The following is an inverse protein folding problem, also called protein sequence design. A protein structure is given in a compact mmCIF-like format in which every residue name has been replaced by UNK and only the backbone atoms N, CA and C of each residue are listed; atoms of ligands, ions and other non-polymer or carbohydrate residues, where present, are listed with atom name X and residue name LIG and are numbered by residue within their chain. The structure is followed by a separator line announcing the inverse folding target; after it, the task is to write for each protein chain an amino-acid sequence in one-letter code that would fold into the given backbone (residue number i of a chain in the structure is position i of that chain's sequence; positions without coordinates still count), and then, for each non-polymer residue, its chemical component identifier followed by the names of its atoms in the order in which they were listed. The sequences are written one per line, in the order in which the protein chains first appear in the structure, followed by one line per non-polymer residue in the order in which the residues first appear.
data_IF_929352761473
#
_entry.id   IF_929352761473
#
_cell.length_a   1.000
_cell.length_b   1.000
_cell.length_c   1.000
_cell.angle_alpha   90.00
_cell.angle_beta   90.00
_cell.angle_gamma   90.00
#
_symmetry.space_group_name_H-M   'P 1'
#
loop_
_entity.id
_entity.type
_entity.pdbx_description
1 polymer ?
#
# COMPACT_ATOMS: atom_id res chain seq x y z
N UNK A 1 16.83 -14.77 -48.50
CA UNK A 1 16.87 -13.92 -47.98
C UNK A 1 15.70 -13.46 -47.20
N UNK A 2 15.87 -13.72 -45.78
CA UNK A 2 15.16 -13.45 -44.53
C UNK A 2 13.78 -13.33 -44.21
N UNK A 3 13.31 -13.31 -43.21
CA UNK A 3 13.69 -12.72 -41.50
C UNK A 3 13.33 -13.69 -40.55
N UNK A 4 14.42 -13.71 -39.76
CA UNK A 4 14.27 -13.79 -38.41
C UNK A 4 12.42 -13.70 -37.73
N UNK A 5 12.08 -14.41 -37.05
CA UNK A 5 11.24 -14.46 -35.83
C UNK A 5 11.77 -13.52 -35.00
N UNK A 6 11.57 -12.17 -34.62
CA UNK A 6 11.75 -11.36 -33.68
C UNK A 6 10.82 -11.93 -32.02
N UNK A 7 12.09 -12.09 -31.23
CA UNK A 7 12.09 -12.62 -30.19
C UNK A 7 10.85 -12.06 -28.81
N UNK A 8 9.70 -10.84 -29.18
CA UNK A 8 9.28 -9.76 -28.84
C UNK A 8 7.87 -10.32 -27.97
N UNK A 9 7.48 -11.62 -28.07
CA UNK A 9 6.24 -11.91 -27.77
C UNK A 9 6.06 -13.47 -26.93
N UNK A 10 7.90 -13.43 -26.38
CA UNK A 10 7.46 -14.94 -25.40
C UNK A 10 7.14 -14.17 -24.00
N UNK A 11 7.22 -12.74 -23.57
CA UNK A 11 6.49 -12.27 -22.20
C UNK A 11 4.65 -12.42 -22.07
N UNK A 12 4.11 -11.58 -23.11
CA UNK A 12 3.20 -11.63 -23.60
C UNK A 12 2.78 -13.08 -23.52
N UNK A 13 3.01 -14.17 -23.82
CA UNK A 13 2.34 -15.80 -23.60
C UNK A 13 2.63 -16.21 -22.11
N UNK A 14 3.36 -15.13 -21.04
CA UNK A 14 2.84 -15.58 -19.77
C UNK A 14 2.02 -14.75 -19.47
N UNK A 15 1.46 -14.08 -19.98
CA UNK A 15 0.24 -13.04 -19.46
C UNK A 15 -1.61 -13.20 -20.72
N UNK A 16 -1.04 -14.07 -21.29
CA UNK A 16 -2.65 -14.27 -22.10
C UNK A 16 -2.87 -15.97 -21.51
N UNK A 17 -3.79 -15.08 -20.35
CA UNK A 17 -5.10 -15.68 -20.26
C UNK A 17 -6.01 -16.20 -20.76
N UNK A 18 -6.17 -17.77 -21.11
CA UNK A 18 -7.23 -18.07 -22.00
C UNK A 18 -8.61 -18.60 -21.17
N UNK A 19 -9.47 -18.11 -21.76
CA UNK A 19 -11.05 -17.57 -21.09
C UNK A 19 -10.88 -19.43 -20.87
N UNK A 20 -10.98 -19.15 -19.61
CA UNK A 20 -11.82 -20.46 -18.63
C UNK A 20 -12.19 -19.88 -17.22
N UNK A 21 -13.11 -20.24 -16.40
CA UNK A 21 -13.47 -19.85 -15.50
C UNK A 21 -12.89 -18.83 -14.08
N UNK A 22 -13.36 -17.49 -14.38
CA UNK A 22 -12.84 -16.66 -13.14
C UNK A 22 -12.69 -16.53 -12.12
N UNK A 23 -12.98 -17.57 -11.20
CA UNK A 23 -13.18 -17.55 -9.59
C UNK A 23 -12.40 -18.34 -8.75
N UNK A 24 -11.96 -19.49 -9.28
CA UNK A 24 -11.63 -20.41 -8.30
C UNK A 24 -9.98 -20.64 -8.35
N UNK A 25 -9.26 -19.94 -9.13
CA UNK A 25 -8.17 -19.42 -9.05
C UNK A 25 -7.16 -18.87 -8.35
N UNK A 26 -8.02 -17.18 -8.22
CA UNK A 26 -7.77 -16.34 -8.00
C UNK A 26 -7.71 -16.55 -6.44
N UNK A 27 -9.18 -16.78 -6.17
CA UNK A 27 -8.82 -17.13 -4.32
C UNK A 27 -7.85 -18.40 -3.86
N UNK A 28 -8.07 -19.32 -4.55
CA UNK A 28 -6.85 -19.88 -4.49
C UNK A 28 -5.36 -19.49 -4.28
N UNK A 29 -4.85 -18.48 -5.55
CA UNK A 29 -3.53 -18.13 -5.26
C UNK A 29 -3.45 -16.52 -4.22
N UNK A 30 -4.83 -16.11 -4.17
CA UNK A 30 -4.67 -15.15 -2.84
C UNK A 30 -4.68 -15.97 -1.39
N UNK A 31 -5.29 -17.48 -1.47
CA UNK A 31 -5.10 -17.96 -0.33
C UNK A 31 -3.60 -18.32 0.40
N UNK A 32 -3.43 -19.01 -0.58
CA UNK A 32 -1.61 -19.63 -1.06
C UNK A 32 -0.89 -18.77 -0.66
N UNK A 33 -0.97 -16.88 -0.77
CA UNK A 33 -0.31 -15.80 -1.26
C UNK A 33 -0.43 -15.74 0.92
N UNK A 34 -1.73 -15.52 0.92
CA UNK A 34 -2.13 -15.01 2.30
C UNK A 34 -1.70 -16.43 3.24
N UNK A 35 -1.73 -17.86 3.25
CA UNK A 35 -1.37 -18.51 4.02
C UNK A 35 0.27 -18.71 4.07
N UNK A 36 0.85 -18.35 3.01
CA UNK A 36 2.11 -18.60 3.10
C UNK A 36 3.03 -17.32 3.84
N UNK A 37 2.38 -15.93 3.52
CA UNK A 37 2.52 -14.58 4.51
C UNK A 37 2.09 -15.04 6.15
N UNK A 38 1.07 -15.75 6.68
CA UNK A 38 0.76 -15.85 7.87
C UNK A 38 1.33 -16.82 8.81
N UNK A 39 1.64 -18.05 7.90
CA UNK A 39 2.71 -19.23 7.93
C UNK A 39 4.00 -18.80 8.46
N UNK A 40 4.38 -17.83 7.49
CA UNK A 40 5.70 -17.51 7.43
C UNK A 40 6.01 -16.46 8.94
N UNK A 41 4.96 -15.58 8.95
CA UNK A 41 4.84 -14.77 10.01
C UNK A 41 4.69 -15.26 11.46
N UNK A 42 3.78 -16.78 11.58
CA UNK A 42 3.83 -17.77 12.57
C UNK A 42 5.56 -18.13 13.19
N UNK A 43 6.49 -17.90 12.05
CA UNK A 43 8.14 -18.70 12.68
C UNK A 43 8.78 -17.58 12.90
N UNK A 44 8.92 -16.22 12.24
CA UNK A 44 9.88 -15.18 12.92
C UNK A 44 9.64 -14.61 14.31
N UNK A 45 10.34 -15.13 15.47
CA UNK A 45 9.76 -13.99 15.98
C UNK A 45 10.16 -12.50 16.47
N UNK A 46 9.10 -12.28 16.95
CA UNK A 46 8.81 -10.43 16.58
C UNK A 46 9.57 -9.51 16.81
N UNK A 47 10.55 -10.34 18.24
CA UNK A 47 11.34 -8.96 18.54
C UNK A 47 12.69 -8.54 18.05
N UNK A 48 13.02 -9.45 17.28
CA UNK A 48 14.49 -8.57 16.51
C UNK A 48 14.63 -8.26 15.37
N UNK A 49 13.87 -7.57 14.65
CA UNK A 49 14.40 -6.75 13.40
C UNK A 49 14.98 -5.41 13.80
N UNK A 50 16.06 -5.74 14.71
CA UNK A 50 17.16 -4.43 15.10
C UNK A 50 17.97 -4.40 13.54
N UNK A 51 18.00 -3.48 13.00
CA UNK A 51 19.01 -2.94 11.87
C UNK A 51 19.70 -4.10 11.20
N UNK A 52 18.98 -5.18 10.31
CA UNK A 52 19.81 -6.05 9.86
C UNK A 52 19.22 -5.55 8.53
N UNK A 53 19.89 -5.33 7.93
CA UNK A 53 20.44 -5.07 6.19
C UNK A 53 19.48 -5.86 5.28
N UNK A 54 18.32 -5.15 5.24
CA UNK A 54 17.71 -5.39 3.66
C UNK A 54 18.20 -3.94 3.48
N UNK A 55 19.30 -4.12 3.15
CA UNK A 55 19.96 -2.80 2.32
C UNK A 55 20.40 -3.17 0.78
N UNK A 56 18.84 -3.65 0.32
CA UNK A 56 19.08 -3.39 -1.52
C UNK A 56 17.89 -2.74 -1.71
N UNK A 57 18.22 -1.66 -1.86
CA UNK A 57 17.30 -0.77 -2.66
C UNK A 57 16.00 -0.64 -1.75
N UNK A 58 15.44 -0.30 -0.22
CA UNK A 58 14.18 0.32 0.08
C UNK A 58 13.46 0.76 -0.68
N UNK A 59 12.55 0.42 -1.05
CA UNK A 59 11.34 0.95 -2.26
C UNK A 59 10.64 1.84 -1.24
N UNK A 60 11.08 2.72 -1.32
CA UNK A 60 10.44 3.08 -0.34
C UNK A 60 10.20 5.11 -1.19
N UNK A 61 8.73 5.35 -1.80
CA UNK A 61 8.66 6.17 -2.32
C UNK A 61 8.08 7.53 -1.41
N UNK A 62 8.78 8.25 -0.81
CA UNK A 62 8.99 9.26 -0.14
C UNK A 62 9.06 10.59 -0.56
N UNK A 63 7.50 11.26 -0.93
CA UNK A 63 7.57 12.50 -1.89
C UNK A 63 7.01 13.48 -0.60
N UNK A 64 6.96 13.38 0.47
CA UNK A 64 6.78 14.44 1.60
C UNK A 64 6.56 15.77 1.15
N UNK A 65 7.82 16.42 0.95
CA UNK A 65 8.63 17.21 -0.25
C UNK A 65 7.45 17.57 -1.10
N UNK A 66 7.03 16.98 -1.80
CA UNK A 66 5.77 17.33 -2.49
C UNK A 66 4.44 17.87 -2.24
N UNK A 67 4.09 17.07 -0.58
CA UNK A 67 2.81 18.15 -0.24
C UNK A 67 3.11 19.35 0.25
N UNK A 68 4.41 19.87 0.74
CA UNK A 68 4.90 21.09 0.97
C UNK A 68 4.67 22.09 -0.36
N UNK A 69 5.13 21.59 -1.77
CA UNK A 69 5.49 22.53 -2.73
C UNK A 69 3.82 22.86 -3.17
N UNK A 70 3.27 22.03 -2.85
CA UNK A 70 1.71 21.26 -2.87
C UNK A 70 0.50 21.87 -2.08
N UNK A 71 0.70 23.07 -1.55
CA UNK A 71 0.12 23.68 0.31
C UNK A 71 -1.82 23.64 -0.75
N UNK A 72 -2.54 22.90 0.30
CA UNK A 72 -4.16 22.92 -0.07
C UNK A 72 -4.42 25.08 -0.45
N UNK A 73 -5.64 25.08 -1.17
CA UNK A 73 -5.73 26.16 -1.71
C UNK A 73 -7.02 26.20 -0.98
N UNK A 74 -6.87 27.50 -0.20
CA UNK A 74 -8.66 27.79 0.24
C UNK A 74 -9.69 27.84 -0.57
N UNK A 75 -10.61 27.29 -0.23
CA UNK A 75 -11.95 27.00 -0.83
C UNK A 75 -13.52 26.73 0.19
N UNK A 76 -14.25 26.79 -0.40
CA UNK A 76 -15.50 27.21 0.12
C UNK A 76 -15.82 25.22 0.52
N UNK A 77 -15.55 24.86 -0.36
CA UNK A 77 -15.76 23.23 -0.41
C UNK A 77 -15.14 22.70 1.10
N UNK A 78 -15.95 22.22 2.13
CA UNK A 78 -15.10 20.88 3.47
C UNK A 78 -14.47 19.72 2.69
N UNK A 79 -14.62 19.32 1.52
CA UNK A 79 -14.27 18.17 1.21
C UNK A 79 -13.71 18.18 -0.03
N UNK A 80 -12.88 17.71 -0.78
CA UNK A 80 -12.02 17.89 -2.12
C UNK A 80 -11.14 18.88 -2.29
N UNK A 81 -9.73 19.10 -1.62
CA UNK A 81 -9.45 20.20 -2.14
C UNK A 81 -8.37 20.16 -3.70
N UNK A 82 -8.99 20.33 -4.21
CA UNK A 82 -9.01 20.36 -5.84
C UNK A 82 -6.98 21.12 -5.89
N UNK A 83 -6.22 21.21 -4.82
CA UNK A 83 -5.08 21.36 -5.47
C UNK A 83 -4.44 19.79 -5.15
N UNK A 84 -5.48 18.61 -4.95
CA UNK A 84 -4.86 17.09 -5.23
C UNK A 84 -4.60 16.78 -6.67
N UNK A 85 -5.58 17.70 -7.20
CA UNK A 85 -5.28 17.87 -9.16
C UNK A 85 -4.05 18.11 -9.49
N UNK A 86 -3.76 18.87 -8.82
CA UNK A 86 -2.50 19.48 -9.57
C UNK A 86 -0.87 18.31 -8.73
N UNK A 87 -1.06 18.41 -7.64
CA UNK A 87 -0.27 17.08 -6.72
C UNK A 87 -0.16 16.10 -7.63
N UNK A 88 -0.99 15.32 -7.72
CA UNK A 88 -1.40 14.15 -8.66
C UNK A 88 -0.47 14.06 -10.17
N UNK A 89 -0.78 15.58 -10.62
CA UNK A 89 0.39 15.77 -11.97
C UNK A 89 1.46 16.26 -11.78
N UNK A 90 1.94 16.87 -10.85
CA UNK A 90 3.16 16.38 -10.08
C UNK A 90 3.92 15.09 -9.54
N UNK A 91 2.82 14.60 -9.29
CA UNK A 91 3.68 12.64 -9.10
C UNK A 91 4.11 12.03 -10.45
N UNK A 92 3.40 12.58 -11.17
CA UNK A 92 3.69 11.78 -12.84
C UNK A 92 4.95 11.86 -12.72
N UNK A 93 5.70 12.87 -13.16
CA UNK A 93 7.62 12.96 -13.39
C UNK A 93 8.18 11.79 -12.62
N UNK A 94 7.67 12.62 -11.49
CA UNK A 94 8.72 11.69 -10.37
C UNK A 94 8.24 10.12 -10.09
N UNK A 95 7.59 9.84 -10.20
CA UNK A 95 7.42 7.94 -10.75
C UNK A 95 7.57 7.76 -11.76
N UNK A 96 7.42 7.86 -12.74
CA UNK A 96 8.89 7.85 -13.93
C UNK A 96 9.91 7.76 -14.23
N UNK A 97 10.91 8.87 -12.90
CA UNK A 97 12.18 8.72 -12.66
C UNK A 97 12.40 7.86 -11.81
N UNK A 98 11.58 7.47 -10.71
CA UNK A 98 11.46 6.80 -9.77
C UNK A 98 12.00 5.25 -10.33
N UNK A 99 10.53 4.63 -11.03
CA UNK A 99 10.70 3.43 -11.36
C UNK A 99 11.94 3.01 -12.70
N UNK A 100 12.11 4.51 -13.59
CA UNK A 100 13.73 4.64 -14.28
C UNK A 100 14.62 3.85 -13.77
N UNK A 101 15.04 4.53 -12.08
CA UNK A 101 16.09 4.35 -11.22
C UNK A 101 15.71 2.77 -10.56
N UNK A 102 15.19 2.56 -10.16
CA UNK A 102 14.66 1.19 -9.09
C UNK A 102 14.70 0.10 -10.26
N UNK A 103 13.98 -0.23 -11.31
CA UNK A 103 14.06 -1.23 -12.41
C UNK A 103 15.37 -1.85 -13.34
N UNK A 104 15.93 -2.57 -13.18
CA UNK A 104 16.93 -3.22 -13.67
C UNK A 104 16.37 -3.06 -15.04
N UNK A 105 18.10 -2.92 -15.83
CA UNK A 105 17.75 -2.68 -17.23
C UNK A 105 16.55 -3.36 -18.42
N UNK A 106 16.77 -4.85 -18.10
CA UNK A 106 16.63 -6.10 -18.32
C UNK A 106 14.62 -5.89 -18.18
N UNK A 107 14.18 -5.23 -17.16
CA UNK A 107 12.73 -4.74 -16.89
C UNK A 107 12.45 -3.89 -17.11
N UNK A 108 12.80 -2.67 -17.55
CA UNK A 108 12.60 -1.67 -17.87
C UNK A 108 11.22 -1.09 -18.71
N UNK A 109 11.22 -2.43 -19.25
CA UNK A 109 9.37 -2.59 -20.05
C UNK A 109 8.95 -2.70 -19.07
N UNK A 110 8.97 -3.44 -17.87
CA UNK A 110 7.77 -3.07 -16.97
C UNK A 110 7.43 -2.20 -16.20
N UNK A 111 8.00 -1.23 -16.73
CA UNK A 111 7.62 0.23 -15.97
C UNK A 111 6.17 0.67 -16.44
N UNK A 112 6.04 0.49 -17.76
CA UNK A 112 4.14 0.86 -18.33
C UNK A 112 3.71 0.75 -17.48
N UNK A 113 3.39 -0.83 -16.85
CA UNK A 113 2.32 -1.80 -16.41
C UNK A 113 2.90 -0.95 -14.48
N UNK A 114 3.91 -1.19 -14.11
CA UNK A 114 4.01 -0.97 -12.98
C UNK A 114 3.30 0.66 -12.48
N UNK A 115 4.01 1.25 -13.10
CA UNK A 115 3.58 3.20 -13.35
C UNK A 115 2.11 3.24 -13.03
N UNK A 116 1.14 2.14 -14.28
CA UNK A 116 -0.13 2.78 -13.53
C UNK A 116 -0.46 2.18 -12.53
N UNK A 117 -0.27 1.09 -11.38
CA UNK A 117 -0.35 0.58 -10.31
C UNK A 117 0.14 1.72 -9.00
N UNK A 118 1.07 2.29 -9.63
CA UNK A 118 1.44 3.67 -8.34
C UNK A 118 1.32 4.41 -8.77
N UNK A 119 0.66 5.42 -9.46
CA UNK A 119 -0.13 6.18 -9.58
C UNK A 119 -1.28 6.37 -9.52
N UNK A 120 -2.10 5.07 -9.91
CA UNK A 120 -3.48 5.25 -9.52
C UNK A 120 -3.79 4.29 -7.74
N UNK A 121 -2.25 4.40 -7.04
CA UNK A 121 -2.56 4.10 -5.56
C UNK A 121 -2.18 5.07 -4.94
N UNK A 122 -2.46 6.45 -5.75
CA UNK A 122 -3.02 7.82 -4.10
C UNK A 122 -4.19 8.34 -4.31
N UNK A 123 -5.60 7.91 -5.05
CA UNK A 123 -6.48 8.59 -5.14
C UNK A 123 -7.01 8.46 -6.86
N UNK A 124 -8.29 9.05 -6.60
CA UNK A 124 -8.45 9.48 -8.33
C UNK A 124 -8.60 11.02 -8.46
N UNK A 125 -8.01 11.99 -9.05
CA UNK A 125 -7.85 12.74 -9.87
C UNK A 125 -9.22 13.78 -10.13
N UNK A 126 -9.96 12.92 -10.61
CA UNK A 126 -11.42 13.45 -11.16
C UNK A 126 -12.35 13.81 -9.68
N UNK A 127 -12.46 12.19 -9.15
CA UNK A 127 -13.28 12.56 -7.95
C UNK A 127 -12.62 13.14 -6.56
N UNK A 128 -11.57 13.39 -6.57
CA UNK A 128 -10.86 13.83 -5.16
C UNK A 128 -11.21 12.93 -3.97
N UNK A 129 -10.82 11.40 -4.65
CA UNK A 129 -11.27 10.55 -3.65
C UNK A 129 -10.19 9.84 -3.41
N UNK A 130 -10.28 8.84 -2.32
CA UNK A 130 -9.05 7.92 -2.07
C UNK A 130 -10.24 6.73 -1.23
N UNK A 131 -9.75 5.30 -1.47
CA UNK A 131 -10.31 3.97 -0.59
C UNK A 131 -9.53 2.84 -0.86
N UNK A 132 -10.18 1.79 -0.06
CA UNK A 132 -9.03 0.50 -0.45
C UNK A 132 -8.96 -0.22 -1.61
N UNK A 133 -9.88 0.28 -2.82
CA UNK A 133 -9.58 0.12 -4.24
C UNK A 133 -7.76 0.82 -4.27
N UNK A 134 -7.57 1.82 -4.21
CA UNK A 134 -6.55 2.44 -4.10
C UNK A 134 -5.07 2.02 -3.25
N UNK A 135 -5.35 1.64 -2.40
CA UNK A 135 -4.86 0.61 -1.42
C UNK A 135 -4.14 0.06 -1.94
N UNK A 136 -5.34 -0.96 -2.71
CA UNK A 136 -5.14 -2.20 -3.19
C UNK A 136 -4.05 -1.87 -4.79
N UNK A 137 -4.41 -0.93 -5.39
CA UNK A 137 -3.15 -0.88 -6.26
C UNK A 137 -1.62 -0.53 -5.61
N UNK A 138 -1.71 -0.40 -4.62
CA UNK A 138 -0.36 -0.01 -4.24
C UNK A 138 0.45 -1.81 -3.49
N UNK A 139 -0.77 -2.37 -3.61
CA UNK A 139 -0.50 -4.01 -2.91
C UNK A 139 -0.02 -4.57 -4.42
N UNK A 140 -1.01 -4.51 -5.23
CA UNK A 140 -0.85 -5.03 -6.85
C UNK A 140 0.65 -4.20 -7.35
N UNK A 141 1.23 -3.14 -6.85
CA UNK A 141 2.28 -3.05 -7.59
C UNK A 141 3.49 -3.60 -6.57
N UNK A 142 3.32 -3.64 -5.27
CA UNK A 142 4.60 -4.50 -4.73
C UNK A 142 4.23 -5.79 -4.93
N UNK A 143 3.16 -6.72 -5.60
CA UNK A 143 3.57 -7.80 -5.59
C UNK A 143 3.44 -7.94 -6.84
N UNK A 144 3.69 -7.43 -7.74
CA UNK A 144 3.90 -6.90 -9.49
C UNK A 144 5.55 -7.28 -9.14
N UNK A 145 6.42 -6.25 -8.55
CA UNK A 145 7.54 -6.36 -8.18
C UNK A 145 7.85 -7.69 -7.73
N UNK A 146 7.52 -8.37 -6.80
CA UNK A 146 7.91 -9.71 -6.68
C UNK A 146 7.55 -10.55 -7.79
N UNK A 147 7.06 -10.57 -8.36
CA UNK A 147 6.60 -11.70 -9.70
C UNK A 147 7.54 -11.42 -10.68
N UNK A 148 8.19 -10.39 -10.71
CA UNK A 148 9.05 -10.01 -11.73
C UNK A 148 10.52 -10.33 -11.15
N UNK A 149 10.42 -10.84 -9.61
CA UNK A 149 11.95 -11.63 -9.09
C UNK A 149 12.57 -10.55 -8.37
N UNK A 150 12.26 -9.04 -8.38
CA UNK A 150 12.81 -7.99 -7.29
C UNK A 150 13.07 -8.71 -6.26
N UNK A 151 11.85 -9.31 -5.90
CA UNK A 151 11.66 -9.67 -4.51
C UNK A 151 11.54 -10.89 -4.18
N UNK A 152 12.10 -11.74 -3.16
CA UNK A 152 11.79 -13.01 -2.76
C UNK A 152 10.81 -13.09 -1.05
N UNK A 153 11.02 -14.17 -1.15
CA UNK A 153 10.02 -14.56 -0.26
C UNK A 153 10.50 -14.20 1.34
N UNK A 154 11.73 -14.06 1.24
CA UNK A 154 12.76 -13.39 2.49
C UNK A 154 12.59 -11.92 2.57
N UNK A 155 11.95 -11.43 1.70
CA UNK A 155 11.82 -10.12 1.63
C UNK A 155 10.51 -9.65 2.21
N UNK A 156 8.96 -10.31 2.64
CA UNK A 156 7.95 -9.93 2.54
C UNK A 156 7.88 -9.31 3.91
N UNK A 157 7.87 -9.72 5.09
CA UNK A 157 8.11 -9.17 6.28
C UNK A 157 9.04 -7.53 6.33
N UNK A 158 10.17 -7.54 5.18
CA UNK A 158 10.69 -5.91 5.05
C UNK A 158 9.84 -5.33 4.50
N UNK A 159 8.94 -5.68 3.29
CA UNK A 159 8.64 -4.90 2.01
C UNK A 159 7.01 -4.86 2.94
N UNK A 160 6.43 -5.22 3.41
CA UNK A 160 5.47 -4.95 4.83
C UNK A 160 5.55 -3.88 5.51
N UNK A 161 6.50 -4.21 6.59
CA UNK A 161 7.24 -3.07 7.58
C UNK A 161 7.90 -1.47 7.06
N UNK A 162 8.53 -1.73 5.84
CA UNK A 162 9.17 -0.89 5.30
C UNK A 162 8.28 0.40 4.01
N UNK A 163 7.85 -0.44 3.20
CA UNK A 163 7.11 -0.04 2.14
C UNK A 163 5.87 0.36 2.68
N UNK A 164 5.19 -0.91 2.70
CA UNK A 164 3.75 -0.54 2.89
C UNK A 164 3.28 0.00 3.96
N UNK A 165 3.89 0.25 5.09
CA UNK A 165 3.52 1.29 6.26
C UNK A 165 4.13 2.53 5.92
N UNK A 166 4.91 2.93 5.49
CA UNK A 166 5.78 4.18 4.57
C UNK A 166 4.54 4.42 3.90
N UNK A 167 4.13 3.86 2.93
CA UNK A 167 2.79 4.19 1.96
C UNK A 167 1.47 4.50 2.82
N UNK A 168 1.48 3.74 3.70
CA UNK A 168 0.00 3.90 4.27
C UNK A 168 0.34 5.15 5.06
N UNK A 169 1.17 5.39 5.56
CA UNK A 169 1.31 7.14 7.02
C UNK A 169 1.36 7.81 5.44
N UNK A 170 1.98 7.58 4.24
CA UNK A 170 2.50 8.90 3.41
C UNK A 170 0.80 9.22 2.79
N UNK A 171 -0.17 8.17 2.52
CA UNK A 171 -1.77 8.48 2.09
C UNK A 171 -2.54 8.96 2.96
N UNK A 172 -2.22 8.67 4.41
CA UNK A 172 -2.73 9.32 5.70
C UNK A 172 -2.51 10.88 5.51
N UNK A 173 -1.26 11.21 5.30
CA UNK A 173 -0.75 12.93 4.94
C UNK A 173 -1.97 13.42 3.91
N UNK A 174 -2.01 12.72 2.86
CA UNK A 174 -2.65 12.97 1.66
C UNK A 174 -4.08 13.30 1.69
N UNK A 175 -4.13 12.18 2.40
CA UNK A 175 -6.20 12.29 2.87
C UNK A 175 -6.03 13.55 3.63
N UNK A 176 -5.30 13.81 4.56
CA UNK A 176 -5.20 15.03 5.97
C UNK A 176 -5.34 16.24 4.77
N UNK A 177 -4.23 16.25 4.20
CA UNK A 177 -3.77 17.79 3.66
C UNK A 177 -4.99 18.12 2.41
N UNK A 178 -5.42 17.20 2.13
CA UNK A 178 -6.53 17.46 0.99
C UNK A 178 -7.82 17.50 0.94
N UNK A 179 -7.64 16.80 1.94
CA UNK A 179 -9.40 16.84 3.09
C UNK A 179 -9.87 15.69 1.86
N UNK A 180 -9.51 14.96 1.34
CA UNK A 180 -9.88 13.54 0.05
C UNK A 180 -11.26 12.78 0.68
N UNK A 181 -12.02 12.58 -0.05
CA UNK A 181 -13.23 11.80 0.04
C UNK A 181 -13.25 10.31 0.54
N UNK A 182 -14.01 9.50 0.92
CA UNK A 182 -13.86 8.22 1.48
C UNK A 182 -14.34 7.22 -0.29
N UNK A 183 -13.76 6.55 -1.18
CA UNK A 183 -13.80 6.19 -1.83
C UNK A 183 -15.18 4.65 -1.73
N UNK A 184 -16.04 4.64 -1.50
CA UNK A 184 -16.92 3.90 -1.52
C UNK A 184 -16.97 3.26 0.20
N UNK A 185 -17.12 4.15 0.65
CA UNK A 185 -17.53 4.30 2.29
C UNK A 185 -18.86 3.16 2.60
N UNK A 186 -18.46 1.78 3.50
CA UNK A 186 -19.87 1.45 3.80
C UNK A 186 -20.48 1.96 5.09
N UNK A 187 -20.41 3.22 5.58
CA UNK A 187 -20.79 3.80 6.86
C UNK A 187 -20.45 3.20 7.43
N UNK A 188 -21.35 2.79 8.55
CA UNK A 188 -21.29 2.52 9.88
C UNK A 188 -21.01 0.53 9.86
N UNK A 189 -20.80 0.14 8.60
CA UNK A 189 -20.58 -1.51 8.47
C UNK A 189 -19.03 -1.11 7.73
N UNK A 190 -18.49 -0.39 7.19
CA UNK A 190 -16.86 -0.05 7.41
C UNK A 190 -16.03 0.08 8.55
N UNK A 191 -14.99 -0.98 8.08
CA UNK A 191 -13.78 -1.18 9.35
C UNK A 191 -13.15 0.29 9.75
N UNK A 192 -12.87 0.83 8.59
CA UNK A 192 -12.70 2.32 8.29
C UNK A 192 -12.99 2.71 7.14
N UNK A 193 -12.84 4.18 7.00
CA UNK A 193 -13.34 5.08 5.50
C UNK A 193 -12.18 4.76 4.45
N UNK A 194 -10.62 4.29 4.87
CA UNK A 194 -10.09 4.61 3.65
C UNK A 194 -9.29 2.96 3.42
N UNK A 195 -8.92 2.61 4.90
CA UNK A 195 -8.08 1.38 4.91
C UNK A 195 -8.56 -0.07 5.21
N UNK A 196 -8.14 -0.96 4.24
CA UNK A 196 -8.61 -2.36 4.76
C UNK A 196 -7.23 -2.89 5.21
N UNK A 197 -6.43 -3.62 3.85
CA UNK A 197 -5.09 -4.07 4.17
C UNK A 197 -4.11 -3.94 5.62
N UNK A 198 -4.23 -2.70 6.13
CA UNK A 198 -3.38 -2.37 7.23
C UNK A 198 -3.93 -2.94 8.88
N UNK A 199 -5.19 -3.22 9.00
CA UNK A 199 -6.00 -3.97 10.02
C UNK A 199 -5.17 -5.41 9.44
N UNK A 200 -5.45 -6.15 8.35
CA UNK A 200 -5.04 -7.26 8.23
C UNK A 200 -3.44 -7.79 8.27
N UNK A 201 -2.93 -6.87 8.33
CA UNK A 201 -1.65 -7.21 8.17
C UNK A 201 -1.02 -7.32 9.84
N UNK A 202 -1.64 -5.41 9.91
CA UNK A 202 -1.51 -5.61 11.28
C UNK A 202 -2.05 -7.00 12.50
N UNK A 203 -3.20 -7.36 12.20
CA UNK A 203 -3.16 -8.48 13.02
C UNK A 203 -3.00 -9.30 12.71
N UNK A 204 -2.14 -10.00 11.72
CA UNK A 204 -0.99 -10.74 11.68
C UNK A 204 0.25 -10.24 12.20
N UNK A 205 0.77 -9.50 12.49
CA UNK A 205 1.76 -9.30 13.59
C UNK A 205 0.98 -9.09 14.81
N UNK A 206 0.07 -9.21 15.33
CA UNK A 206 -0.45 -9.63 16.75
C UNK A 206 -0.52 -11.53 17.33
N UNK A 207 -0.55 -12.15 16.41
CA UNK A 207 -0.27 -13.60 15.81
C UNK A 207 0.95 -14.01 16.93
N UNK A 208 0.13 -14.78 17.82
CA UNK A 208 0.73 -15.08 19.09
C UNK A 208 1.92 -13.92 20.10
N UNK A 209 1.65 -12.67 19.87
CA UNK A 209 2.28 -11.87 20.78
C UNK A 209 2.68 -12.21 22.07
N UNK A 210 3.90 -11.62 22.13
CA UNK A 210 4.33 -12.20 23.79
C UNK A 210 4.04 -11.49 24.58
N UNK A 211 3.18 -10.05 24.78
CA UNK A 211 2.74 -9.45 25.33
C UNK A 211 0.71 -9.31 25.98
N UNK A 212 0.67 -10.50 25.47
CA UNK A 212 -0.63 -11.18 25.66
C UNK A 212 -1.73 -10.18 25.23
N UNK A 213 -1.47 -9.56 24.18
CA UNK A 213 -2.23 -8.82 23.62
C UNK A 213 -3.70 -9.66 23.23
N UNK A 214 -5.10 -9.14 23.26
CA UNK A 214 -6.09 -9.92 23.17
C UNK A 214 -6.69 -8.73 22.01
N UNK A 215 -7.48 -9.18 21.63
CA UNK A 215 -8.42 -8.71 20.33
C UNK A 215 -9.66 -7.38 21.55
N UNK A 216 -9.73 -7.92 22.70
CA UNK A 216 -10.31 -7.09 23.61
C UNK A 216 -9.41 -5.26 24.11
N UNK A 217 -8.23 -5.45 23.85
CA UNK A 217 -7.37 -4.61 24.10
C UNK A 217 -7.05 -3.63 23.35
N UNK A 218 -7.93 -3.66 21.88
CA UNK A 218 -7.75 -2.43 21.18
C UNK A 218 -8.65 -1.28 21.52
N UNK A 219 -9.58 -1.19 22.50
CA UNK A 219 -10.41 -0.40 23.31
C UNK A 219 -9.92 0.18 24.23
N UNK A 220 -8.48 0.01 24.81
CA UNK A 220 -8.19 0.42 26.42
C UNK A 220 -6.73 1.65 25.97
N UNK A 221 -7.41 2.46 26.09
CA UNK A 221 -6.54 3.80 25.74
C UNK A 221 -4.78 3.64 25.62
N UNK A 222 -4.78 3.10 26.65
CA UNK A 222 -3.25 2.91 27.41
C UNK A 222 -2.55 1.78 26.66
N UNK A 223 -3.03 0.80 25.85
CA UNK A 223 -2.41 -0.15 25.15
C UNK A 223 -2.39 0.36 23.75
N UNK A 224 -3.35 1.35 23.42
CA UNK A 224 -3.10 2.21 21.80
C UNK A 224 -2.29 2.85 21.62
N UNK A 225 -2.01 3.43 23.68
CA UNK A 225 -1.14 5.02 23.08
C UNK A 225 0.57 3.94 22.99
N UNK A 226 0.57 2.87 24.21
CA UNK A 226 2.19 2.06 24.06
C UNK A 226 2.31 1.30 22.89
N UNK A 227 1.62 1.04 22.08
CA UNK A 227 1.43 0.21 20.77
C UNK A 227 1.40 0.54 19.60
N UNK A 228 1.19 1.53 19.48
CA UNK A 228 0.70 2.33 18.04
C UNK A 228 2.08 2.71 17.50
N UNK A 229 3.28 2.88 18.06
CA UNK A 229 4.14 3.06 17.16
C UNK A 229 5.04 1.53 16.63
N UNK A 230 5.04 1.18 17.16
CA UNK A 230 4.96 -0.90 17.16
C UNK A 230 4.15 -1.73 16.12
N UNK A 231 3.03 -1.56 16.13
CA UNK A 231 2.34 -2.36 15.45
C UNK A 231 0.98 -1.58 14.55
N UNK A 232 0.98 -1.94 13.05
CA UNK A 232 -0.02 -0.90 12.79
C UNK A 232 -1.14 -1.31 13.15
N UNK A 233 -1.80 -2.38 13.55
CA UNK A 233 -3.33 -2.68 13.94
C UNK A 233 -3.08 -1.06 14.72
N UNK A 234 -2.67 -1.17 16.00
CA UNK A 234 -2.81 -0.36 16.93
C UNK A 234 -2.51 1.39 16.64
N UNK A 235 -1.90 1.52 15.51
CA UNK A 235 -1.82 2.83 14.55
C UNK A 235 -3.63 3.29 14.26
N UNK A 236 -3.24 2.54 13.43
CA UNK A 236 -4.79 2.42 12.55
C UNK A 236 -6.00 2.84 13.74
N UNK A 237 -6.08 2.10 14.60
CA UNK A 237 -6.95 2.31 15.84
C UNK A 237 -6.82 3.97 16.06
N UNK A 238 -5.63 4.40 16.62
CA UNK A 238 -5.22 5.82 17.18
C UNK A 238 -5.49 6.63 16.17
N UNK A 239 -5.63 6.54 14.92
CA UNK A 239 -6.06 7.58 13.89
C UNK A 239 -7.47 7.53 13.92
N UNK A 240 -8.24 6.53 13.89
CA UNK A 240 -9.51 6.84 13.93
C UNK A 240 -10.20 7.28 15.05
N UNK A 241 -9.66 7.10 16.22
CA UNK A 241 -10.55 7.74 17.49
C UNK A 241 -9.88 9.28 17.15
N UNK A 242 -8.48 9.53 16.61
CA UNK A 242 -8.08 11.07 16.35
C UNK A 242 -9.23 11.36 15.86
N UNK A 243 -9.61 11.07 14.34
CA UNK A 243 -10.33 11.43 13.63
C UNK A 243 -11.71 11.69 13.84
N UNK A 244 -12.66 10.51 14.69
CA UNK A 244 -13.82 10.52 15.81
C UNK A 244 -13.65 11.59 16.24
N UNK A 245 -12.82 12.17 17.50
CA UNK A 245 -12.33 13.30 18.06
C UNK A 245 -12.45 14.80 17.54
N UNK A 246 -12.18 14.97 16.42
CA UNK A 246 -11.84 15.43 15.36
C UNK A 246 -13.40 16.31 14.51
N UNK A 247 -14.26 15.13 14.75
CA UNK A 247 -15.79 15.33 14.32
C UNK A 247 -16.36 16.19 14.98
N UNK A 248 -16.46 16.26 16.17
CA UNK A 248 -16.75 16.74 17.48
C UNK A 248 -17.08 18.28 17.35
N UNK A 249 -17.63 19.48 17.39
CA UNK A 249 -17.43 20.50 17.10
C UNK A 249 -17.66 21.12 18.77
#
# INVERSE_FOLDING_TARGET
MTGRITNSNRWRRRLQLNRMSRNSRRQKYWANYWHSYNHQYNQSKIRRFRKQKIMRSSFTFNNQQLLQKVPPIQQSMRYGNKAFRDWLDQINPIVDDYLKKQLPQNLQNAAVELRSYLLDSFGNKQRIDYGTGHEFQFFLFLFSLFRLGIYTEKDYEGIVRLAFYKYIDFARKVQMTYMLEPAGSHGVWGLDDYQFLPFVFGAAELIQNDDGLLPDSIIKENVIKNYKAEYMFFQCIDIHQQCEKRTIP
#
